data_IF_492505896085
#
_entry.id   IF_492505896085
#
_cell.length_a   1.000
_cell.length_b   1.000
_cell.length_c   1.000
_cell.angle_alpha   90.00
_cell.angle_beta   90.00
_cell.angle_gamma   90.00
#
_symmetry.space_group_name_H-M   'P 1'
#
loop_
_entity.id
_entity.type
_entity.pdbx_description
1 polymer ?
#
# COMPACT_ATOMS: atom_id res chain seq x y z
N UNK A 1 23.73 4.08 8.27
CA UNK A 1 22.77 3.63 7.48
C UNK A 1 22.29 4.50 6.37
N UNK A 2 21.93 3.79 5.38
CA UNK A 2 22.29 4.20 4.09
C UNK A 2 20.31 4.74 4.25
N UNK A 3 20.51 6.29 4.47
CA UNK A 3 19.64 7.35 4.45
C UNK A 3 18.58 7.24 3.38
N UNK A 4 17.28 7.58 3.50
CA UNK A 4 16.37 7.54 2.66
C UNK A 4 16.58 9.18 2.37
N UNK A 5 17.78 9.80 1.54
CA UNK A 5 17.18 11.34 1.17
C UNK A 5 16.08 11.57 0.11
N UNK A 6 14.73 11.74 0.65
CA UNK A 6 13.90 11.77 0.15
C UNK A 6 12.29 12.54 0.97
N UNK A 7 11.75 13.18 0.03
CA UNK A 7 10.56 13.65 0.54
C UNK A 7 9.38 12.71 0.49
N UNK A 8 9.05 12.82 2.04
CA UNK A 8 8.14 12.65 2.19
C UNK A 8 6.59 13.17 1.90
N UNK A 9 5.71 12.77 1.42
CA UNK A 9 4.59 12.89 0.41
C UNK A 9 3.11 12.55 1.57
N UNK A 10 2.60 13.37 2.01
CA UNK A 10 1.24 12.73 2.92
C UNK A 10 -0.19 13.37 1.92
N UNK A 11 -0.73 12.49 1.59
CA UNK A 11 -2.18 13.28 0.65
C UNK A 11 -2.83 12.81 1.45
N UNK A 12 -3.37 13.80 1.92
CA UNK A 12 -4.76 13.91 2.74
C UNK A 12 -5.21 15.60 2.50
N UNK A 13 -6.25 15.69 3.14
CA UNK A 13 -7.60 16.68 3.10
C UNK A 13 -8.00 17.19 4.88
N UNK A 14 -7.37 16.09 5.46
CA UNK A 14 -7.05 15.97 6.87
C UNK A 14 -6.27 16.23 7.27
N UNK A 15 -5.48 17.45 8.10
CA UNK A 15 -4.48 17.72 9.01
C UNK A 15 -4.63 17.56 10.14
N UNK A 16 -3.59 17.19 11.27
CA UNK A 16 -4.27 16.75 12.54
C UNK A 16 -3.21 17.69 13.26
N UNK A 17 -4.13 18.48 14.39
CA UNK A 17 -3.57 19.93 14.86
C UNK A 17 -1.87 19.99 15.46
N UNK A 18 -1.46 18.01 15.54
CA UNK A 18 -0.21 18.40 16.03
C UNK A 18 1.29 18.03 15.02
N UNK A 19 0.25 18.19 13.21
CA UNK A 19 1.55 18.34 12.39
C UNK A 19 1.64 19.52 11.76
N UNK A 20 2.77 20.07 12.26
CA UNK A 20 3.12 21.33 12.35
C UNK A 20 3.74 21.49 10.64
N UNK A 21 3.12 21.93 9.61
CA UNK A 21 3.41 22.16 8.03
C UNK A 21 4.48 23.65 8.04
N UNK A 22 4.23 24.58 8.68
CA UNK A 22 4.99 25.66 8.80
C UNK A 22 6.20 25.24 8.97
N UNK A 23 6.69 24.25 10.01
CA UNK A 23 8.21 23.79 10.49
C UNK A 23 8.46 22.54 9.61
N UNK A 24 7.77 21.96 8.72
CA UNK A 24 8.30 20.67 8.11
C UNK A 24 8.86 20.74 6.96
N UNK A 25 9.44 22.24 6.52
CA UNK A 25 9.58 22.89 4.96
C UNK A 25 10.97 21.96 4.31
N UNK A 26 11.79 20.82 4.89
CA UNK A 26 12.74 20.24 4.13
C UNK A 26 12.27 18.66 3.80
N UNK A 27 11.71 18.17 4.25
CA UNK A 27 11.23 16.74 3.95
C UNK A 27 10.06 16.38 3.95
N UNK A 28 9.09 16.96 4.66
CA UNK A 28 7.40 16.57 4.58
C UNK A 28 6.68 17.31 3.99
N UNK A 29 5.58 17.36 3.05
CA UNK A 29 4.92 17.87 2.42
C UNK A 29 3.47 17.38 2.51
N UNK A 30 2.40 17.94 2.72
CA UNK A 30 1.63 17.68 2.81
C UNK A 30 0.63 18.24 1.27
N UNK A 31 0.52 17.09 0.94
CA UNK A 31 -0.67 17.37 -0.56
C UNK A 31 -1.99 16.88 -0.55
N UNK A 32 -2.93 18.28 -0.81
CA UNK A 32 -4.29 18.03 -0.88
C UNK A 32 -4.52 17.42 -2.33
N UNK A 33 -6.04 16.46 -2.08
CA UNK A 33 -6.52 15.98 -3.09
C UNK A 33 -6.91 16.68 -4.62
N UNK A 34 -7.07 18.37 -3.97
CA UNK A 34 -7.34 19.02 -5.07
C UNK A 34 -5.97 19.21 -5.72
N UNK A 35 -4.57 18.90 -5.66
CA UNK A 35 -3.35 19.02 -6.24
C UNK A 35 -3.24 18.27 -7.46
N UNK A 36 -4.61 17.54 -7.16
CA UNK A 36 -3.94 16.13 -8.17
C UNK A 36 -5.06 15.15 -8.75
N UNK A 37 -6.39 15.49 -8.21
CA UNK A 37 -7.85 15.29 -9.11
C UNK A 37 -8.00 16.46 -9.36
N UNK A 38 -8.56 16.52 -10.12
CA UNK A 38 -9.78 17.56 -11.46
C UNK A 38 -10.79 18.23 -9.93
N UNK A 39 -10.90 19.08 -10.05
CA UNK A 39 -12.28 19.95 -9.55
C UNK A 39 -13.53 19.08 -9.43
N UNK A 40 -13.67 18.96 -10.89
CA UNK A 40 -14.89 17.93 -11.19
C UNK A 40 -15.27 16.72 -10.73
N UNK A 41 -14.23 16.56 -10.25
CA UNK A 41 -14.37 14.87 -9.38
C UNK A 41 -14.49 14.74 -7.78
N UNK A 42 -14.12 16.20 -7.31
CA UNK A 42 -14.02 16.48 -5.93
C UNK A 42 -15.63 16.73 -5.21
N UNK A 43 -15.50 16.55 -4.05
CA UNK A 43 -14.88 15.72 -3.45
C UNK A 43 -14.87 14.82 -3.74
N UNK A 44 -13.71 13.64 -3.12
CA UNK A 44 -13.66 12.33 -3.42
C UNK A 44 -13.06 11.85 -2.02
N UNK A 45 -13.94 10.55 -1.39
CA UNK A 45 -13.40 9.58 -0.15
C UNK A 45 -12.76 8.13 -0.66
N UNK A 46 -12.77 7.85 -2.27
CA UNK A 46 -12.36 7.01 -2.81
C UNK A 46 -10.61 6.55 -3.14
N UNK A 47 -10.28 5.75 -2.24
CA UNK A 47 -9.04 5.53 -2.14
C UNK A 47 -8.52 5.06 -3.50
N UNK A 48 -8.49 4.62 -4.35
CA UNK A 48 -8.88 3.76 -5.73
C UNK A 48 -8.82 5.05 -6.28
N UNK A 49 -9.44 6.61 -6.46
CA UNK A 49 -9.47 7.53 -7.48
C UNK A 49 -8.18 8.45 -6.56
N UNK A 50 -7.88 8.15 -5.38
CA UNK A 50 -6.78 8.67 -4.86
C UNK A 50 -5.46 8.48 -5.72
N UNK A 51 -5.50 7.05 -4.88
CA UNK A 51 -4.26 6.42 -5.83
C UNK A 51 -4.10 6.61 -6.99
N UNK A 52 -4.93 6.57 -8.05
CA UNK A 52 -4.91 6.51 -9.24
C UNK A 52 -4.51 8.07 -9.73
N UNK A 53 -4.37 9.20 -8.63
CA UNK A 53 -3.56 10.04 -9.28
C UNK A 53 -2.72 10.68 -8.43
N UNK A 54 -1.85 9.31 -7.57
CA UNK A 54 -0.50 10.04 -7.44
C UNK A 54 0.13 10.45 -7.83
N UNK A 55 0.37 9.89 -8.99
CA UNK A 55 1.98 10.72 -10.58
C UNK A 55 1.51 11.87 -10.40
N UNK A 56 0.56 12.46 -10.15
CA UNK A 56 0.48 14.13 -10.54
C UNK A 56 1.05 14.88 -9.39
N UNK A 57 1.79 14.11 -8.20
CA UNK A 57 2.64 14.68 -7.39
C UNK A 57 3.46 16.18 -7.45
N UNK A 58 3.11 16.98 -7.17
CA UNK A 58 4.28 18.40 -7.92
C UNK A 58 5.65 17.52 -6.85
N UNK A 59 6.93 17.59 -7.82
CA UNK A 59 7.94 16.97 -7.74
C UNK A 59 8.56 15.85 -7.23
N UNK A 60 7.23 15.18 -7.49
CA UNK A 60 7.60 13.37 -7.03
C UNK A 60 8.69 12.73 -8.34
N UNK A 61 9.47 12.08 -7.60
CA UNK A 61 10.47 11.51 -8.25
C UNK A 61 10.01 10.51 -9.44
N UNK A 62 10.99 9.93 -10.59
CA UNK A 62 10.54 8.87 -11.34
C UNK A 62 10.35 7.61 -10.83
N UNK A 63 10.77 7.50 -9.31
CA UNK A 63 11.10 6.28 -8.36
C UNK A 63 10.48 6.36 -7.15
N UNK A 64 9.81 5.66 -6.41
CA UNK A 64 9.05 6.63 -5.47
C UNK A 64 8.29 5.47 -4.79
N UNK A 65 7.94 5.43 -3.11
CA UNK A 65 7.72 4.36 -2.74
C UNK A 65 6.40 4.53 -2.12
N UNK A 66 5.16 3.72 -2.37
CA UNK A 66 3.94 4.39 -1.72
C UNK A 66 3.29 3.40 -0.69
N UNK A 67 3.01 4.00 0.03
CA UNK A 67 2.61 3.55 1.56
C UNK A 67 1.17 3.81 1.77
N UNK A 68 0.45 2.95 1.89
CA UNK A 68 -1.25 3.42 2.55
C UNK A 68 -1.07 3.77 4.46
N UNK A 69 -2.14 3.83 4.98
CA UNK A 69 -1.63 4.70 6.03
C UNK A 69 -1.75 2.84 7.49
N UNK A 70 -1.98 1.43 6.73
CA UNK A 70 -1.81 0.33 7.36
C UNK A 70 -0.50 -0.01 7.55
N UNK A 71 0.46 0.53 6.97
CA UNK A 71 2.05 -0.10 6.62
C UNK A 71 2.94 0.03 7.62
N UNK A 72 3.45 -0.66 8.24
CA UNK A 72 4.75 -0.47 9.09
C UNK A 72 6.04 -1.39 8.71
N UNK A 73 6.75 -0.33 9.04
CA UNK A 73 8.60 -0.71 8.87
C UNK A 73 9.15 -1.27 10.04
N UNK A 74 8.71 -2.64 10.18
CA UNK A 74 9.31 -3.22 11.87
C UNK A 74 10.33 -3.29 12.17
N UNK A 75 11.84 -3.04 11.30
CA UNK A 75 13.35 -3.10 11.29
C UNK A 75 13.51 -2.33 10.08
N UNK A 76 15.15 -2.33 10.42
CA UNK A 76 15.85 -1.29 9.38
C UNK A 76 15.49 -2.20 7.93
N UNK A 77 15.16 -1.84 6.80
CA UNK A 77 15.18 -1.81 5.45
C UNK A 77 15.93 -0.80 4.55
N UNK A 78 16.25 -1.37 3.59
CA UNK A 78 17.43 -1.02 2.25
C UNK A 78 16.77 -0.74 1.38
N UNK A 79 17.32 0.06 0.31
CA UNK A 79 17.06 0.46 -0.94
C UNK A 79 16.92 -0.73 -1.19
N UNK A 80 17.56 -1.70 -1.38
CA UNK A 80 17.55 -3.19 -2.12
C UNK A 80 16.24 -3.85 -1.57
N UNK A 81 15.77 -3.58 -0.78
CA UNK A 81 14.05 -4.13 -0.53
C UNK A 81 13.41 -3.39 -1.28
N UNK A 82 13.98 -2.29 -2.44
CA UNK A 82 12.50 -1.89 -3.04
C UNK A 82 12.92 -1.70 -4.49
N UNK A 83 14.18 -1.58 -4.61
CA UNK A 83 15.05 -1.50 -5.88
C UNK A 83 16.13 -2.37 -6.27
N UNK A 84 16.45 -2.84 -7.31
CA UNK A 84 17.92 -3.39 -7.90
C UNK A 84 17.85 -2.82 -8.27
N UNK A 85 19.25 -2.38 -8.44
CA UNK A 85 20.43 -1.37 -8.84
C UNK A 85 19.62 -0.43 -9.07
N UNK A 86 18.91 0.80 -8.09
CA UNK A 86 18.53 1.64 -7.73
C UNK A 86 17.27 2.19 -9.15
N UNK A 87 17.07 1.16 -9.73
CA UNK A 87 15.88 1.25 -11.14
C UNK A 87 14.97 0.36 -10.85
N UNK A 88 14.94 -0.59 -10.96
CA UNK A 88 14.46 -1.67 -11.20
C UNK A 88 13.62 -2.13 -9.55
N UNK A 89 11.85 -2.10 -9.93
CA UNK A 89 11.45 -2.35 -8.75
C UNK A 89 11.20 -3.41 -8.34
N UNK A 90 11.45 -3.71 -7.31
CA UNK A 90 10.72 -5.04 -6.48
C UNK A 90 9.34 -5.23 -6.57
N UNK A 91 8.77 -6.57 -6.84
CA UNK A 91 7.32 -6.76 -6.75
C UNK A 91 6.97 -7.88 -5.90
N UNK A 92 6.43 -7.23 -4.77
CA UNK A 92 6.25 -8.95 -3.70
C UNK A 92 4.72 -8.90 -3.96
N UNK A 93 4.83 -10.47 -4.35
CA UNK A 93 4.04 -11.14 -4.98
C UNK A 93 2.86 -11.85 -3.19
N UNK A 94 2.01 -11.95 -3.10
CA UNK A 94 1.09 -12.74 -2.27
C UNK A 94 0.86 -14.39 -2.93
N UNK A 95 -0.29 -15.14 -1.82
CA UNK A 95 -0.59 -16.04 -2.65
C UNK A 95 -1.47 -15.65 -3.99
N UNK A 96 -1.40 -16.78 -4.72
CA UNK A 96 -3.03 -16.49 -5.75
C UNK A 96 -4.06 -16.33 -5.60
N UNK A 97 -5.31 -15.83 -6.31
CA UNK A 97 -6.61 -15.77 -6.30
C UNK A 97 -6.67 -17.43 -7.23
N UNK A 98 -7.20 -18.43 -6.07
CA UNK A 98 -7.94 -19.45 -6.66
C UNK A 98 -9.65 -18.77 -7.09
N UNK A 99 -9.48 -19.01 -8.38
CA UNK A 99 -11.37 -18.45 -8.92
C UNK A 99 -12.61 -18.82 -7.42
N UNK A 100 -11.62 -19.85 -6.55
CA UNK A 100 -13.39 -20.90 -5.78
C UNK A 100 -13.18 -20.04 -4.45
N UNK A 101 -12.78 -18.88 -4.20
CA UNK A 101 -13.25 -17.89 -2.46
C UNK A 101 -14.63 -17.99 -2.88
N UNK A 102 -15.74 -18.23 -2.21
CA UNK A 102 -16.69 -18.53 -2.27
C UNK A 102 -16.97 -17.32 -0.47
N UNK A 103 -16.14 -16.44 -0.44
CA UNK A 103 -15.99 -15.47 0.46
C UNK A 103 -17.26 -14.38 -0.03
N UNK A 104 -17.79 -13.52 0.29
CA UNK A 104 -18.07 -12.35 0.10
C UNK A 104 -17.49 -11.38 -0.09
N UNK A 105 -16.95 -11.44 -1.37
CA UNK A 105 -15.78 -10.17 -1.60
C UNK A 105 -16.37 -9.20 -1.23
N UNK A 106 -15.19 -8.69 -0.38
CA UNK A 106 -15.16 -6.49 -0.33
C UNK A 106 -14.58 -6.25 -1.06
N UNK A 107 -15.37 -4.98 -1.37
CA UNK A 107 -14.97 -4.07 -2.45
C UNK A 107 -13.62 -4.13 -3.46
N UNK A 108 -12.57 -4.24 -2.02
CA UNK A 108 -11.15 -4.40 -2.18
C UNK A 108 -10.86 -5.33 -3.29
N UNK A 109 -11.12 -6.59 -2.89
CA UNK A 109 -11.09 -7.93 -3.60
C UNK A 109 -12.02 -7.79 -4.81
N UNK A 110 -12.81 -7.09 -5.18
CA UNK A 110 -13.55 -7.27 -6.41
C UNK A 110 -13.01 -6.08 -7.02
N UNK A 111 -12.08 -4.89 -6.92
CA UNK A 111 -11.32 -4.30 -7.77
C UNK A 111 -9.86 -4.54 -8.67
N UNK A 112 -9.26 -5.68 -7.35
CA UNK A 112 -8.24 -6.49 -8.11
C UNK A 112 -8.42 -7.79 -9.13
N UNK A 113 -9.88 -7.77 -8.65
CA UNK A 113 -10.12 -8.88 -10.20
C UNK A 113 -11.09 -7.93 -11.16
N UNK A 114 -11.22 -7.01 -10.79
CA UNK A 114 -11.88 -6.35 -12.20
C UNK A 114 -10.20 -5.68 -13.13
N UNK A 115 -9.20 -5.35 -12.15
CA UNK A 115 -8.38 -4.95 -12.64
C UNK A 115 -7.39 -6.37 -13.39
N UNK A 116 -7.47 -7.61 -13.13
CA UNK A 116 -7.26 -8.75 -13.57
C UNK A 116 -7.67 -8.79 -15.14
N UNK A 117 -9.14 -8.73 -14.94
CA UNK A 117 -10.12 -9.14 -16.17
C UNK A 117 -9.50 -8.12 -17.01
N UNK A 118 -9.02 -7.24 -16.58
CA UNK A 118 -8.99 -5.67 -17.68
C UNK A 118 -7.49 -6.14 -18.27
N UNK A 119 -6.64 -6.35 -17.66
CA UNK A 119 -5.22 -7.11 -18.12
C UNK A 119 -5.07 -8.03 -19.06
N UNK A 120 -5.81 -8.64 -18.72
CA UNK A 120 -6.30 -10.27 -19.58
C UNK A 120 -6.90 -10.02 -21.13
N UNK A 121 -8.06 -8.90 -20.96
CA UNK A 121 -8.42 -8.45 -22.41
C UNK A 121 -7.74 -7.56 -23.24
N UNK A 122 -6.69 -6.53 -22.32
CA UNK A 122 -6.36 -4.83 -22.60
C UNK A 122 -4.71 -4.85 -22.78
N UNK A 123 -3.96 -5.99 -22.66
CA UNK A 123 -2.29 -6.18 -22.54
C UNK A 123 -2.29 -7.33 -23.30
N UNK A 124 -1.78 -6.85 -24.92
CA UNK A 124 -2.10 -7.91 -26.03
C UNK A 124 -0.58 -8.90 -25.27
N UNK A 125 -0.67 -9.89 -25.11
CA UNK A 125 0.53 -11.12 -25.48
C UNK A 125 1.01 -10.83 -23.93
N UNK A 126 0.50 -10.84 -22.55
CA UNK A 126 1.38 -12.13 -21.71
C UNK A 126 0.74 -13.43 -21.85
N UNK A 127 1.80 -14.59 -21.96
CA UNK A 127 1.32 -15.72 -21.43
C UNK A 127 0.96 -16.15 -20.16
N UNK A 128 0.38 -14.88 -19.29
CA UNK A 128 -0.29 -14.95 -18.23
C UNK A 128 -1.41 -15.09 -17.74
N UNK A 129 -2.20 -15.94 -17.02
CA UNK A 129 -3.87 -15.86 -17.00
C UNK A 129 -3.77 -15.15 -15.81
N UNK A 130 -5.43 -14.84 -15.55
CA UNK A 130 -5.39 -14.14 -14.47
C UNK A 130 -4.99 -14.82 -13.05
N UNK A 131 -4.85 -16.08 -13.60
CA UNK A 131 -4.86 -17.25 -12.40
C UNK A 131 -3.50 -17.68 -11.95
N UNK A 132 -2.72 -17.07 -12.97
CA UNK A 132 -1.15 -16.74 -12.42
C UNK A 132 -0.63 -15.92 -11.64
N UNK A 133 -1.69 -14.66 -11.50
CA UNK A 133 -1.14 -13.41 -11.08
C UNK A 133 -1.64 -13.49 -9.41
N UNK A 134 -0.20 -13.08 -8.70
CA UNK A 134 -0.12 -13.09 -7.52
C UNK A 134 -0.97 -11.41 -7.00
N UNK A 135 -1.07 -11.51 -5.99
CA UNK A 135 -1.80 -10.39 -5.26
C UNK A 135 -0.88 -9.75 -4.66
N UNK A 136 -0.69 -8.05 -4.52
CA UNK A 136 -0.06 -7.35 -4.17
C UNK A 136 -0.35 -7.36 -2.42
N UNK A 137 0.68 -7.86 -1.84
CA UNK A 137 0.56 -7.85 -0.47
C UNK A 137 0.52 -6.58 0.21
N UNK A 138 0.04 -6.57 1.69
CA UNK A 138 -0.23 -5.41 2.44
C UNK A 138 0.83 -4.84 2.90
N UNK A 139 2.22 -4.48 1.98
CA UNK A 139 3.01 -3.91 2.34
C UNK A 139 3.50 -2.37 1.51
N UNK A 140 4.61 -1.72 1.16
CA UNK A 140 5.05 -0.53 0.48
C UNK A 140 5.64 -0.97 -0.80
N UNK A 141 5.04 -0.36 -1.73
CA UNK A 141 4.96 -1.01 -2.96
C UNK A 141 6.35 -0.02 -4.00
N UNK A 142 7.00 -0.55 -4.36
CA UNK A 142 8.08 0.48 -5.41
C UNK A 142 6.90 1.03 -6.33
N UNK A 143 6.89 2.09 -7.04
CA UNK A 143 6.37 2.54 -8.07
C UNK A 143 7.66 3.23 -9.19
N UNK A 144 7.06 2.66 -10.56
CA UNK A 144 7.80 4.34 -11.66
C UNK A 144 6.32 4.94 -11.88
N UNK A 145 6.82 6.46 -12.10
CA UNK A 145 6.01 7.74 -12.12
C UNK A 145 5.20 7.75 -13.73
N UNK A 146 6.64 6.87 -14.55
CA UNK A 146 6.35 7.05 -15.53
C UNK A 146 5.17 6.06 -16.14
N UNK A 147 5.12 4.64 -15.47
CA UNK A 147 4.48 3.51 -15.60
C UNK A 147 2.79 3.77 -15.18
N UNK A 148 2.72 4.62 -14.21
CA UNK A 148 1.58 5.16 -13.62
C UNK A 148 1.18 6.12 -14.56
N UNK A 149 2.27 6.75 -15.27
CA UNK A 149 1.38 8.24 -16.48
C UNK A 149 1.19 7.44 -17.46
N UNK A 150 1.92 6.30 -18.21
CA UNK A 150 1.42 5.54 -19.16
C UNK A 150 -0.22 5.01 -18.63
N UNK A 151 -0.47 4.17 -17.88
CA UNK A 151 -1.25 3.33 -17.65
C UNK A 151 -2.70 4.12 -17.42
N UNK A 152 -2.66 5.46 -16.76
CA UNK A 152 -3.55 6.46 -16.62
C UNK A 152 -3.97 7.15 -17.79
N UNK A 153 -3.13 8.43 -18.05
CA UNK A 153 -3.06 9.03 -18.93
C UNK A 153 -2.82 8.88 -20.33
N UNK A 154 -2.52 7.42 -20.62
CA UNK A 154 -2.54 7.47 -21.90
C UNK A 154 -3.20 5.81 -22.29
N UNK A 155 -3.25 4.69 -21.72
CA UNK A 155 -3.43 3.41 -22.28
C UNK A 155 -5.27 3.22 -21.46
N UNK A 156 -5.54 3.77 -20.64
CA UNK A 156 -6.75 3.66 -19.66
C UNK A 156 -7.11 4.50 -19.16
N UNK A 157 -7.25 5.70 -20.13
CA UNK A 157 -8.00 6.81 -19.67
C UNK A 157 -9.31 7.23 -19.58
N UNK A 158 -10.19 6.27 -19.98
CA UNK A 158 -11.54 5.81 -19.82
C UNK A 158 -11.64 5.24 -18.43
N UNK A 159 -10.78 4.12 -18.03
CA UNK A 159 -10.91 3.43 -16.99
C UNK A 159 -10.50 4.86 -15.60
N UNK A 160 -9.51 5.59 -15.78
CA UNK A 160 -9.05 6.32 -15.00
C UNK A 160 -10.07 7.34 -14.47
N UNK A 161 -11.05 7.76 -15.89
CA UNK A 161 -11.95 9.06 -15.52
C UNK A 161 -12.81 8.37 -14.65
N UNK A 162 -13.37 7.46 -15.14
CA UNK A 162 -14.93 6.41 -14.70
C UNK A 162 -14.36 6.31 -13.20
N UNK A 163 -13.44 5.76 -12.77
CA UNK A 163 -13.10 5.44 -11.31
C UNK A 163 -13.12 6.62 -10.40
N UNK A 164 -12.21 8.04 -11.27
CA UNK A 164 -12.14 9.10 -10.36
C UNK A 164 -13.55 10.25 -10.26
N UNK A 165 -14.89 9.60 -11.10
CA UNK A 165 -15.81 10.27 -11.31
C UNK A 165 -16.69 9.35 -9.85
N UNK A 166 -15.92 8.38 -9.05
CA UNK A 166 -16.93 7.96 -7.58
C UNK A 166 -16.45 8.56 -6.83
N UNK A 167 -17.32 9.10 -5.44
CA UNK A 167 -17.32 9.65 -4.94
C UNK A 167 -16.61 8.66 -3.41
N UNK A 168 -16.70 7.04 -3.39
CA UNK A 168 -16.50 6.25 -2.66
C UNK A 168 -16.00 5.38 -3.63
N UNK A 169 -15.38 3.83 -2.80
CA UNK A 169 -15.18 2.99 -3.79
C UNK A 169 -16.05 2.39 -3.98
N UNK A 170 -15.82 2.30 -5.62
CA UNK A 170 -17.40 1.54 -6.49
C UNK A 170 -16.84 -0.39 -6.49
N UNK A 171 -17.48 -1.05 -6.92
CA UNK A 171 -17.32 -2.15 -7.03
C UNK A 171 -17.15 -2.22 -9.23
N UNK A 172 -16.82 -1.25 -9.92
CA UNK A 172 -16.00 -1.47 -10.90
C UNK A 172 -14.88 -0.64 -10.79
N UNK A 173 -14.76 0.03 -9.88
CA UNK A 173 -13.17 0.19 -9.04
C UNK A 173 -12.14 -1.02 -9.90
N UNK A 174 -11.26 -0.40 -10.38
CA UNK A 174 -9.82 -1.06 -10.31
C UNK A 174 -8.62 -0.78 -9.45
N UNK A 175 -8.21 -1.64 -8.59
CA UNK A 175 -6.84 -1.20 -7.75
C UNK A 175 -5.92 -0.57 -8.40
N UNK A 176 -5.43 0.41 -8.32
CA UNK A 176 -4.40 2.01 -8.86
C UNK A 176 -3.26 0.94 -8.95
N UNK A 177 -2.64 0.82 -7.48
CA UNK A 177 -1.51 0.33 -7.02
C UNK A 177 -1.01 -1.28 -7.95
N UNK A 178 -2.05 -2.17 -7.23
CA UNK A 178 -2.09 -3.18 -8.37
C UNK A 178 -2.30 -3.22 -9.64
N UNK A 179 -3.20 -2.69 -10.29
CA UNK A 179 -2.72 -2.40 -11.85
C UNK A 179 -1.33 -1.68 -11.96
N UNK A 180 -1.05 -0.34 -11.50
CA UNK A 180 0.16 -0.11 -12.17
C UNK A 180 1.67 -1.22 -12.48
N UNK A 181 1.68 -2.02 -11.15
CA UNK A 181 2.42 -3.42 -10.71
C UNK A 181 2.19 -4.42 -11.69
N UNK A 182 0.96 -4.64 -11.98
CA UNK A 182 1.04 -5.68 -13.17
C UNK A 182 1.51 -5.63 -14.46
N UNK A 183 1.04 -4.04 -14.80
CA UNK A 183 1.11 -4.09 -16.03
C UNK A 183 2.53 -3.68 -16.60
N UNK A 184 3.75 -3.22 -15.24
CA UNK A 184 4.82 -3.47 -15.14
C UNK A 184 5.84 -4.78 -15.49
N UNK A 185 5.01 -5.72 -14.59
CA UNK A 185 5.33 -7.06 -15.01
C UNK A 185 5.37 -7.47 -15.94
N UNK A 186 3.90 -7.09 -16.59
CA UNK A 186 4.25 -7.60 -18.38
C UNK A 186 4.42 -6.94 -19.82
N UNK A 187 5.65 -6.16 -18.50
CA UNK A 187 6.19 -5.09 -19.84
C UNK A 187 7.31 -5.85 -20.32
N UNK A 188 8.05 -6.14 -21.49
CA UNK A 188 9.10 -6.91 -22.32
C UNK A 188 10.15 -6.18 -21.70
N UNK A 189 9.70 -4.77 -21.93
CA UNK A 189 10.93 -4.04 -22.08
C UNK A 189 11.69 -3.11 -21.20
N UNK A 190 10.96 -3.34 -19.90
CA UNK A 190 11.15 -2.84 -18.09
C UNK A 190 11.71 -3.88 -17.30
N UNK A 191 13.07 -3.23 -16.81
CA UNK A 191 13.56 -4.02 -15.46
C UNK A 191 12.61 -4.44 -14.48
N UNK A 192 12.01 -5.02 -14.23
CA UNK A 192 11.12 -5.54 -12.79
C UNK A 192 11.92 -7.01 -12.01
N UNK A 193 11.73 -6.57 -10.32
CA UNK A 193 12.33 -8.75 -10.26
C UNK A 193 10.57 -8.60 -8.89
N UNK A 194 10.43 -9.75 -8.93
CA UNK A 194 9.47 -10.34 -8.16
C UNK A 194 9.56 -11.12 -7.45
N UNK A 195 9.20 -10.93 -6.02
CA UNK A 195 9.86 -11.44 -5.09
C UNK A 195 8.57 -12.37 -4.31
N UNK A 196 8.49 -13.34 -3.07
CA UNK A 196 7.94 -13.83 -2.98
C UNK A 196 8.04 -13.06 -1.49
N UNK A 197 6.77 -12.54 -1.17
CA UNK A 197 6.02 -12.04 0.61
C UNK A 197 6.25 -12.63 0.94
N UNK A 198 6.41 -14.10 1.70
CA UNK A 198 6.60 -14.65 2.48
C UNK A 198 8.26 -14.37 2.79
N UNK A 199 9.24 -13.93 2.03
CA UNK A 199 10.55 -14.10 2.60
C UNK A 199 10.74 -12.24 3.24
N UNK A 200 9.63 -11.36 3.05
CA UNK A 200 10.12 -10.20 3.57
C UNK A 200 9.16 -9.88 5.19
N UNK A 201 8.19 -11.11 5.41
CA UNK A 201 7.42 -10.69 6.60
C UNK A 201 7.56 -12.22 7.40
N UNK A 202 7.94 -13.62 6.77
CA UNK A 202 8.13 -14.51 7.35
C UNK A 202 9.82 -14.90 8.46
N UNK A 203 9.37 -14.60 9.94
CA UNK A 203 10.28 -14.58 10.51
C UNK A 203 10.33 -16.16 11.40
N UNK A 204 11.12 -17.12 10.96
CA UNK A 204 11.18 -18.33 12.55
C UNK A 204 9.63 -19.05 11.72
N UNK A 205 9.33 -19.08 10.78
CA UNK A 205 8.36 -20.10 9.82
C UNK A 205 7.45 -19.80 9.83
N UNK A 206 6.79 -18.33 10.83
CA UNK A 206 5.48 -17.65 10.93
C UNK A 206 5.72 -16.53 9.90
N UNK A 207 3.76 -15.81 9.52
CA UNK A 207 3.63 -14.86 8.79
C UNK A 207 2.85 -13.76 9.24
N UNK A 208 3.91 -12.57 9.26
CA UNK A 208 2.86 -11.98 9.69
C UNK A 208 2.51 -10.35 9.01
N UNK A 209 2.97 -10.74 7.57
CA UNK A 209 2.87 -9.64 6.70
C UNK A 209 1.45 -8.75 6.62
N UNK A 210 -0.04 -9.34 6.90
CA UNK A 210 -0.94 -8.75 7.04
C UNK A 210 -1.89 -9.08 8.15
N UNK A 211 -1.67 -8.17 9.27
CA UNK A 211 -2.85 -8.85 10.43
C UNK A 211 -4.25 -7.87 10.62
N UNK A 212 -5.31 -8.65 10.99
CA UNK A 212 -6.31 -7.82 10.34
C UNK A 212 -6.67 -7.70 12.44
N UNK A 213 -7.00 -6.95 12.82
CA UNK A 213 -6.90 -6.76 14.22
C UNK A 213 -9.00 -6.61 14.66
N UNK A 214 -9.07 -7.86 15.08
CA UNK A 214 -10.62 -8.11 15.19
C UNK A 214 -10.89 -7.31 16.73
N UNK A 215 -12.18 -6.96 16.94
CA UNK A 215 -12.69 -6.29 18.24
C UNK A 215 -12.87 -7.23 18.83
N UNK A 216 -11.41 -7.99 19.54
CA UNK A 216 -11.02 -8.70 20.36
C UNK A 216 -9.92 -8.43 21.03
N UNK A 217 -10.09 -8.02 22.22
CA UNK A 217 -8.86 -7.22 22.97
C UNK A 217 -7.64 -8.41 23.41
N UNK A 218 -8.18 -9.59 23.59
CA UNK A 218 -7.16 -10.78 24.14
C UNK A 218 -6.49 -11.11 23.26
N UNK A 219 -7.03 -11.33 21.54
CA UNK A 219 -6.22 -11.92 20.65
C UNK A 219 -5.22 -10.66 19.85
N UNK A 220 -5.55 -9.05 20.28
CA UNK A 220 -4.69 -8.57 19.76
C UNK A 220 -4.10 -7.69 20.63
N UNK A 221 -3.80 -8.22 22.01
CA UNK A 221 -3.06 -8.24 23.29
C UNK A 221 -1.80 -9.51 22.68
N UNK A 222 -2.47 -10.49 22.54
CA UNK A 222 -1.70 -11.73 22.39
C UNK A 222 -0.71 -11.65 21.38
N UNK A 223 -0.84 -11.02 20.00
CA UNK A 223 -0.34 -10.66 18.78
C UNK A 223 0.68 -9.42 19.55
N UNK A 224 0.24 -8.32 19.89
CA UNK A 224 1.27 -7.70 20.41
C UNK A 224 2.12 -8.22 21.81
N UNK A 225 2.31 -8.74 22.54
CA UNK A 225 3.04 -9.75 23.42
C UNK A 225 3.93 -10.99 22.46
N UNK A 226 3.46 -11.54 21.31
CA UNK A 226 4.56 -12.27 21.03
C UNK A 226 5.34 -11.22 19.83
N UNK A 227 4.78 -9.99 19.13
CA UNK A 227 6.39 -9.29 18.66
C UNK A 227 6.95 -8.75 19.60
N UNK A 228 6.62 -8.48 21.07
CA UNK A 228 7.39 -7.98 22.22
C UNK A 228 8.70 -9.03 22.41
N UNK A 229 7.89 -10.16 22.61
CA UNK A 229 9.09 -11.39 22.79
C UNK A 229 10.15 -11.74 22.17
N UNK A 230 10.02 -11.43 20.75
CA UNK A 230 11.21 -11.79 19.20
C UNK A 230 12.09 -10.51 19.35
N UNK A 231 13.22 -11.41 18.99
CA UNK A 231 14.65 -10.46 18.79
C UNK A 231 14.31 -9.88 17.82
N UNK A 232 13.71 -10.26 16.68
CA UNK A 232 13.84 -9.37 15.36
C UNK A 232 12.10 -9.08 15.36
N UNK A 233 11.70 -7.76 14.38
CA UNK A 233 10.44 -7.80 13.96
C UNK A 233 10.62 -7.84 12.31
N UNK A 234 9.20 -8.67 11.62
CA UNK A 234 9.23 -8.47 10.37
C UNK A 234 9.42 -7.02 9.50
N UNK A 235 10.34 -7.55 8.39
CA UNK A 235 10.36 -6.00 7.41
C UNK A 235 9.08 -5.46 7.84
N UNK A 236 8.43 -5.85 6.78
CA UNK A 236 7.17 -5.33 6.67
C UNK A 236 5.87 -5.75 7.24
N UNK A 237 5.15 -5.33 7.82
CA UNK A 237 4.28 -5.44 8.75
C UNK A 237 2.94 -4.56 8.66
N UNK A 238 1.53 -5.26 8.22
CA UNK A 238 0.20 -4.28 7.84
C UNK A 238 -0.93 -4.76 9.18
N UNK A 239 -0.82 -3.65 9.30
CA UNK A 239 -2.25 -4.08 10.88
C UNK A 239 -3.40 -2.80 10.41
N UNK A 240 -4.68 -3.72 9.92
CA UNK A 240 -5.34 -3.07 9.95
C UNK A 240 -6.97 -3.25 11.02
N UNK A 241 -7.22 -2.60 11.10
CA UNK A 241 -8.78 -2.68 12.05
C UNK A 241 -9.63 -3.03 11.08
N UNK A 242 -10.12 -4.15 11.30
CA UNK A 242 -11.86 -4.49 10.88
C UNK A 242 -12.68 -4.07 12.27
N UNK A 243 -13.29 -3.04 12.22
CA UNK A 243 -13.88 -2.60 13.59
C UNK A 243 -15.24 -2.95 13.08
N UNK A 244 -16.03 -3.85 13.89
CA UNK A 244 -17.15 -3.80 14.18
C UNK A 244 -17.69 -2.83 15.44
N UNK A 245 -19.02 -1.93 15.36
CA UNK A 245 -19.52 -0.95 16.19
C UNK A 245 -19.39 -0.99 17.63
N UNK A 246 -18.74 -1.81 18.31
CA UNK A 246 -18.44 -2.23 19.62
C UNK A 246 -17.12 -1.68 20.35
N UNK A 247 -17.33 0.12 20.52
CA UNK A 247 -16.70 0.77 21.06
C UNK A 247 -15.47 0.62 22.09
N UNK A 248 -15.77 0.03 22.66
CA UNK A 248 -15.06 -0.51 24.63
C UNK A 248 -13.58 -1.49 23.91
N UNK A 249 -13.99 -2.32 23.29
CA UNK A 249 -12.56 -3.40 22.87
C UNK A 249 -12.10 -2.71 21.61
N UNK A 250 -12.16 -1.81 21.06
CA UNK A 250 -11.96 -0.56 20.22
C UNK A 250 -10.31 0.59 21.07
N UNK A 251 -11.20 0.89 22.00
CA UNK A 251 -10.59 2.21 22.83
C UNK A 251 -9.28 0.90 23.13
N UNK A 252 -9.23 -0.17 24.02
CA UNK A 252 -8.10 -0.96 24.48
C UNK A 252 -7.07 -1.10 23.26
N UNK A 253 -7.61 -1.91 22.08
CA UNK A 253 -6.78 -2.53 21.95
C UNK A 253 -5.91 -0.90 21.18
N UNK A 254 -6.38 0.02 20.49
CA UNK A 254 -5.93 0.97 20.28
C UNK A 254 -4.49 1.63 21.18
N UNK A 255 -4.78 1.66 22.38
CA UNK A 255 -4.25 1.79 23.73
C UNK A 255 -2.97 1.04 23.34
N UNK A 256 -3.44 -0.14 23.37
CA UNK A 256 -2.29 -1.32 23.19
C UNK A 256 -1.25 -2.03 21.98
N UNK A 257 -2.28 -1.02 20.90
CA UNK A 257 -1.16 -0.73 19.71
C UNK A 257 -0.52 0.50 20.12
N UNK A 258 -0.48 1.70 20.50
CA UNK A 258 0.03 2.55 21.33
C UNK A 258 1.29 2.36 22.23
N UNK A 259 1.40 1.38 22.82
CA UNK A 259 2.17 1.15 23.54
C UNK A 259 3.05 0.51 22.71
N UNK A 260 2.29 -0.59 22.38
CA UNK A 260 3.75 -1.77 21.28
C UNK A 260 4.58 -0.33 20.46
N UNK A 261 4.00 0.42 19.36
CA UNK A 261 4.65 1.54 19.11
C UNK A 261 5.86 2.21 19.92
N UNK A 262 5.39 2.47 21.40
CA UNK A 262 6.23 3.20 21.32
C UNK A 262 7.18 2.46 22.21
N UNK A 263 7.15 0.93 22.69
CA UNK A 263 8.17 0.29 23.64
C UNK A 263 8.94 -0.46 22.12
N UNK A 264 8.73 -0.57 21.04
CA UNK A 264 9.28 -1.37 19.72
C UNK A 264 9.85 -0.27 19.05
N UNK A 265 9.15 0.40 18.27
CA UNK A 265 9.42 1.16 17.19
C UNK A 265 10.26 2.44 17.27
N UNK A 266 9.52 3.26 18.39
CA UNK A 266 9.66 4.62 19.30
C UNK A 266 11.05 4.67 19.90
N UNK A 267 11.19 3.51 21.07
CA UNK A 267 12.46 4.01 21.55
C UNK A 267 13.82 3.29 20.65
N UNK A 268 13.59 2.94 19.39
CA UNK A 268 14.44 2.85 18.50
C UNK A 268 15.10 3.80 17.88
N UNK A 269 14.54 5.21 17.70
CA UNK A 269 14.31 6.07 17.04
C UNK A 269 15.26 6.89 17.91
N UNK A 270 14.63 7.31 19.31
CA UNK A 270 15.61 7.67 20.08
C UNK A 270 17.01 7.73 20.87
N UNK A 271 17.23 6.26 19.98
CA UNK A 271 18.75 5.55 20.17
C UNK A 271 19.50 5.92 18.50
N UNK A 272 19.14 6.64 17.54
CA UNK A 272 19.79 6.83 16.68
C UNK A 272 20.46 8.66 16.51
#
# INVERSE_FOLDING_TARGET
MPSFHGHIYVVTDQIPNWLNISKSQSQLRVISTKDIIDHRYLPTFNSHAIEANLHKIPHLKEFYLYFNDDYILGRAVSIKDFFVDRRCPVIYGDDRLTSNTNIALNIHKKAMLNTNFLLDNLVPSTNLNASDRHFLPHAPHPIRKSIAKEVWLSKFTNIHRAQSSHRFRDMNDVHPIYFISRYLIEQSNVCVEQRRMKSACRFDGEDFCNQVLKNNFTEAKQFFDELRRRSQMPKFLSINDRTSANYTNQGRIHKEFQRFLKERLLKKINEI
#
